data_IF_971138847495
#
_entry.id   IF_971138847495
#
_cell.length_a   1.000
_cell.length_b   1.000
_cell.length_c   1.000
_cell.angle_alpha   90.00
_cell.angle_beta   90.00
_cell.angle_gamma   90.00
#
_symmetry.space_group_name_H-M   'P 1'
#
loop_
_entity.id
_entity.type
_entity.pdbx_description
1 polymer ?
#
# COMPACT_ATOMS: atom_id res chain seq x y z
N UNK A 1 -3.30 2.84 -1.44
CA UNK A 1 -1.88 3.38 -1.15
C UNK A 1 -1.52 2.58 -1.49
N UNK A 2 -0.78 2.75 -2.54
CA UNK A 2 0.76 1.94 -3.23
C UNK A 2 1.87 2.39 -1.87
N UNK A 3 2.77 1.31 -1.58
CA UNK A 3 4.16 1.97 -0.71
C UNK A 3 4.61 1.37 -1.82
N UNK A 4 5.05 2.54 -2.52
CA UNK A 4 6.27 3.13 -3.24
C UNK A 4 7.48 3.05 -2.24
N UNK A 5 8.33 1.58 -1.94
CA UNK A 5 9.56 1.48 -1.56
C UNK A 5 10.66 2.51 -2.64
N UNK A 6 10.33 3.58 -1.81
CA UNK A 6 11.38 4.57 -3.04
C UNK A 6 12.67 4.51 -1.74
N UNK A 7 13.64 3.86 -2.51
CA UNK A 7 14.51 2.94 -1.86
C UNK A 7 15.83 3.89 -1.77
N UNK A 8 16.15 4.87 -0.91
CA UNK A 8 17.34 5.15 -0.39
C UNK A 8 18.26 4.56 -0.25
N UNK A 9 19.25 3.94 -0.96
CA UNK A 9 20.60 4.08 -0.74
C UNK A 9 21.55 3.72 0.77
N UNK A 10 20.51 2.62 1.63
CA UNK A 10 21.23 1.97 2.65
C UNK A 10 21.49 0.30 2.77
N UNK A 11 22.72 0.10 2.72
CA UNK A 11 22.85 -1.12 2.65
C UNK A 11 22.44 -2.31 4.17
N UNK A 12 22.38 -1.88 4.59
CA UNK A 12 21.74 -2.54 6.24
C UNK A 12 19.67 -2.99 5.52
N UNK A 13 19.44 -2.52 5.11
CA UNK A 13 18.04 -2.91 4.71
C UNK A 13 17.77 -4.41 3.81
N UNK A 14 18.88 -4.31 2.98
CA UNK A 14 19.36 -5.64 1.84
C UNK A 14 19.47 -6.53 2.24
N UNK A 15 20.20 -6.53 3.46
CA UNK A 15 21.06 -8.24 4.49
C UNK A 15 19.52 -8.50 5.14
N UNK A 16 18.37 -7.41 5.33
CA UNK A 16 17.68 -8.23 6.11
C UNK A 16 16.75 -8.44 5.47
N UNK A 17 16.13 -8.18 4.36
CA UNK A 17 15.26 -8.83 3.13
C UNK A 17 16.06 -10.13 2.79
N UNK A 18 17.50 -9.56 2.40
CA UNK A 18 18.26 -11.31 1.84
C UNK A 18 18.10 -12.07 2.60
N UNK A 19 18.40 -12.22 4.03
CA UNK A 19 18.38 -13.14 4.96
C UNK A 19 16.50 -13.80 5.37
N UNK A 20 15.57 -12.75 4.99
CA UNK A 20 14.02 -12.86 5.52
C UNK A 20 13.82 -14.07 3.90
N UNK A 21 14.80 -13.50 2.80
CA UNK A 21 14.41 -14.48 1.60
C UNK A 21 14.89 -15.88 1.49
N UNK A 22 15.96 -15.89 2.11
CA UNK A 22 16.58 -17.22 2.34
C UNK A 22 15.89 -17.76 3.39
N UNK A 23 15.36 -17.72 4.50
CA UNK A 23 14.69 -18.00 5.30
C UNK A 23 13.33 -18.83 5.26
N UNK A 24 13.17 -18.10 4.10
CA UNK A 24 11.57 -18.35 3.38
C UNK A 24 12.01 -19.99 2.34
N UNK A 25 12.61 -19.97 1.83
CA UNK A 25 12.85 -21.31 0.61
C UNK A 25 13.11 -22.58 1.24
N UNK A 26 13.22 -22.73 3.09
CA UNK A 26 13.97 -23.45 3.80
C UNK A 26 14.89 -23.88 3.10
N UNK A 27 15.58 -23.45 2.70
CA UNK A 27 17.46 -22.95 2.55
C UNK A 27 18.23 -22.61 3.66
N UNK A 28 17.83 -22.69 4.87
CA UNK A 28 18.51 -21.83 5.85
C UNK A 28 19.47 -22.41 6.13
N UNK A 29 21.37 -21.44 5.39
CA UNK A 29 22.08 -22.14 6.00
C UNK A 29 22.73 -22.67 4.46
N UNK A 30 22.38 -22.51 3.31
CA UNK A 30 22.78 -22.75 1.63
C UNK A 30 22.85 -21.72 1.74
N UNK A 31 23.10 -20.32 1.40
CA UNK A 31 23.17 -19.42 0.57
C UNK A 31 23.89 -18.51 1.45
N UNK A 32 25.17 -17.10 0.91
CA UNK A 32 25.21 -16.08 1.45
C UNK A 32 24.98 -15.05 0.29
N UNK A 33 24.71 -13.88 0.80
CA UNK A 33 24.51 -12.57 0.33
C UNK A 33 25.70 -12.31 -0.78
N UNK A 34 25.93 -11.94 -1.97
CA UNK A 34 27.10 -11.96 -2.66
C UNK A 34 27.49 -10.47 -3.33
N UNK A 35 28.26 -9.75 -4.15
CA UNK A 35 28.32 -8.83 -4.30
C UNK A 35 27.43 -8.56 -5.33
N UNK A 36 26.64 -7.66 -5.90
CA UNK A 36 25.53 -7.11 -6.75
C UNK A 36 25.89 -6.39 -7.81
N UNK A 37 27.17 -6.07 -7.95
CA UNK A 37 27.73 -5.30 -8.74
C UNK A 37 28.55 -5.88 -10.02
N UNK A 38 28.26 -5.74 -11.00
CA UNK A 38 28.88 -6.62 -12.29
C UNK A 38 29.85 -5.79 -12.97
N UNK A 39 30.81 -6.82 -13.67
CA UNK A 39 32.09 -6.21 -14.65
C UNK A 39 31.82 -4.85 -14.92
N UNK A 40 30.36 -5.23 -16.00
CA UNK A 40 30.04 -3.49 -16.69
C UNK A 40 30.09 -2.76 -16.07
N UNK A 41 29.83 -2.49 -14.53
CA UNK A 41 29.44 -1.45 -13.81
C UNK A 41 27.94 -1.23 -13.54
N UNK A 42 27.18 -2.01 -13.94
CA UNK A 42 25.70 -2.24 -13.55
C UNK A 42 25.41 -2.89 -12.53
N UNK A 43 24.50 -3.15 -11.53
CA UNK A 43 24.29 -3.47 -10.16
C UNK A 43 22.61 -4.05 -10.29
N UNK A 44 22.75 -5.33 -10.05
CA UNK A 44 21.14 -5.65 -9.22
C UNK A 44 21.15 -5.60 -7.85
N UNK A 45 19.90 -6.29 -7.56
CA UNK A 45 19.45 -5.57 -6.16
C UNK A 45 20.25 -6.72 -5.12
N UNK A 46 19.82 -7.84 -5.69
CA UNK A 46 20.36 -8.84 -4.38
C UNK A 46 21.00 -10.38 -5.28
N UNK A 47 22.19 -10.15 -4.70
CA UNK A 47 22.81 -12.06 -5.54
C UNK A 47 22.51 -12.96 -4.26
N UNK A 48 22.27 -14.41 -4.34
CA UNK A 48 22.53 -15.28 -3.65
C UNK A 48 23.54 -15.98 -4.04
N UNK A 49 24.68 -16.10 -3.11
CA UNK A 49 25.67 -17.67 -3.80
C UNK A 49 25.19 -18.67 -3.24
N UNK A 50 25.50 -20.04 -3.64
CA UNK A 50 25.52 -20.89 -2.82
C UNK A 50 26.49 -21.37 -2.08
N UNK A 51 26.60 -21.43 -0.82
CA UNK A 51 27.71 -21.62 -0.17
C UNK A 51 28.86 -22.78 -0.79
N UNK A 52 28.41 -24.05 -0.90
CA UNK A 52 29.56 -24.68 -1.88
C UNK A 52 29.05 -24.49 -3.44
N UNK A 53 30.09 -23.97 -3.77
CA UNK A 53 30.62 -23.97 -5.03
C UNK A 53 30.75 -25.19 -5.90
N UNK A 54 31.14 -26.54 -5.02
CA UNK A 54 31.26 -27.68 -5.09
C UNK A 54 30.45 -29.01 -5.33
N UNK A 55 29.21 -28.39 -4.98
CA UNK A 55 28.12 -29.26 -5.12
C UNK A 55 27.00 -28.81 -6.39
N UNK A 56 27.43 -29.46 -7.40
CA UNK A 56 26.17 -29.03 -8.18
C UNK A 56 25.06 -28.81 -8.75
N UNK A 57 24.32 -29.00 -7.27
CA UNK A 57 23.48 -28.83 -6.90
C UNK A 57 22.18 -27.49 -7.24
N UNK A 58 23.06 -26.39 -6.55
CA UNK A 58 22.46 -25.51 -6.29
C UNK A 58 23.02 -24.06 -7.05
N UNK A 59 21.57 -23.67 -7.99
CA UNK A 59 21.88 -22.45 -8.79
C UNK A 59 22.34 -20.80 -8.08
N UNK A 60 22.79 -20.22 -8.57
CA UNK A 60 23.00 -18.52 -7.88
C UNK A 60 21.64 -18.32 -8.57
N UNK A 61 20.86 -17.05 -7.57
CA UNK A 61 20.19 -16.39 -7.17
C UNK A 61 20.35 -14.93 -7.67
N UNK A 62 19.73 -14.66 -8.18
CA UNK A 62 19.87 -13.26 -8.65
C UNK A 62 18.27 -12.99 -8.41
N UNK A 63 17.94 -11.55 -7.66
CA UNK A 63 16.57 -10.89 -7.50
C UNK A 63 16.78 -9.41 -7.58
N UNK A 64 15.95 -8.92 -8.20
CA UNK A 64 15.41 -7.95 -8.97
C UNK A 64 13.92 -7.49 -8.32
N UNK A 65 13.75 -6.08 -7.51
CA UNK A 65 12.32 -5.73 -7.56
C UNK A 65 12.54 -4.56 -8.46
N UNK A 66 11.09 -4.64 -9.10
CA UNK A 66 10.70 -3.33 -10.72
C UNK A 66 9.24 -3.17 -10.44
N UNK A 67 9.22 -1.94 -10.59
CA UNK A 67 7.87 -1.01 -10.57
C UNK A 67 7.31 -1.55 -12.16
N UNK A 68 7.94 -1.40 -12.96
CA UNK A 68 7.93 -1.64 -14.51
C UNK A 68 8.68 -3.30 -15.23
N UNK A 69 7.90 -3.67 -15.55
CA UNK A 69 8.69 -5.00 -16.33
C UNK A 69 8.62 -4.79 -17.88
N UNK A 70 9.43 -4.29 -18.38
CA UNK A 70 9.40 -4.25 -20.10
C UNK A 70 10.63 -4.40 -20.57
N UNK A 71 10.41 -4.66 -21.73
CA UNK A 71 11.12 -5.17 -22.85
C UNK A 71 12.73 -4.24 -22.64
N UNK A 72 12.99 -3.58 -21.91
CA UNK A 72 14.74 -2.81 -22.02
C UNK A 72 15.37 -3.32 -20.35
N UNK A 73 13.79 -3.72 -19.48
CA UNK A 73 14.15 -4.62 -18.22
C UNK A 73 14.37 -5.60 -18.50
N UNK A 74 14.01 -6.82 -19.08
CA UNK A 74 14.52 -7.36 -20.05
C UNK A 74 16.17 -7.77 -20.27
N UNK A 75 15.98 -7.26 -21.26
CA UNK A 75 17.57 -7.23 -21.58
C UNK A 75 18.16 -6.82 -20.51
N UNK A 76 18.50 -6.44 -19.42
CA UNK A 76 19.61 -5.57 -18.45
C UNK A 76 19.36 -6.79 -17.32
N UNK A 77 18.13 -8.18 -16.92
CA UNK A 77 18.28 -8.84 -16.40
C UNK A 77 18.97 -10.03 -16.99
N UNK A 78 18.81 -10.05 -18.61
CA UNK A 78 19.80 -11.44 -19.67
C UNK A 78 20.98 -10.54 -18.95
N UNK A 79 21.63 -9.24 -19.49
CA UNK A 79 23.01 -8.77 -19.48
C UNK A 79 23.27 -9.35 -17.91
N UNK A 80 22.45 -9.43 -16.51
CA UNK A 80 22.50 -10.14 -15.27
C UNK A 80 23.11 -11.62 -15.01
N UNK A 81 21.84 -12.04 -15.75
CA UNK A 81 22.24 -14.06 -15.97
C UNK A 81 23.74 -14.02 -16.57
N UNK A 82 23.65 -13.26 -17.83
CA UNK A 82 25.19 -13.55 -18.22
C UNK A 82 26.34 -13.19 -17.11
N UNK A 83 26.17 -12.02 -16.48
CA UNK A 83 27.66 -11.71 -15.76
C UNK A 83 27.72 -13.08 -14.43
N UNK A 84 26.21 -13.23 -13.87
CA UNK A 84 26.08 -14.43 -12.71
C UNK A 84 26.85 -15.48 -13.70
N UNK A 85 26.41 -16.14 -14.56
CA UNK A 85 26.83 -16.85 -15.48
C UNK A 85 28.57 -17.27 -15.32
N UNK A 86 29.03 -15.97 -15.91
CA UNK A 86 30.85 -15.99 -16.23
C UNK A 86 31.30 -15.82 -15.07
N UNK A 87 30.72 -15.41 -13.95
CA UNK A 87 31.55 -15.06 -12.48
C UNK A 87 31.44 -16.23 -11.89
N UNK A 88 30.30 -17.14 -12.14
CA UNK A 88 30.19 -18.39 -10.40
C UNK A 88 30.49 -19.52 -11.64
N UNK A 89 30.22 -19.48 -13.16
CA UNK A 89 30.77 -20.53 -14.12
C UNK A 89 28.91 -21.63 -13.57
N UNK A 90 27.76 -21.09 -13.42
CA UNK A 90 26.85 -21.74 -13.41
C UNK A 90 25.31 -20.57 -14.24
N UNK A 91 25.06 -21.41 -14.58
CA UNK A 91 23.08 -21.03 -15.02
C UNK A 91 22.99 -20.28 -13.66
N UNK A 92 22.19 -18.96 -13.82
CA UNK A 92 21.50 -18.23 -12.51
C UNK A 92 19.86 -18.37 -12.74
N UNK A 93 19.34 -18.40 -11.12
CA UNK A 93 17.71 -18.33 -11.32
C UNK A 93 17.92 -17.18 -11.12
N UNK A 94 17.15 -16.38 -12.33
CA UNK A 94 16.46 -14.93 -11.85
C UNK A 94 15.20 -14.85 -11.60
N UNK A 95 14.87 -14.60 -10.11
CA UNK A 95 13.43 -13.73 -9.83
C UNK A 95 13.28 -12.08 -9.41
N UNK A 96 12.57 -11.86 -10.17
CA UNK A 96 11.51 -10.32 -10.78
C UNK A 96 9.72 -10.28 -9.97
N UNK A 97 10.43 -9.44 -8.90
CA UNK A 97 9.21 -8.84 -8.22
C UNK A 97 8.62 -8.06 -8.75
N UNK A 98 7.40 -7.67 -9.38
CA UNK A 98 6.93 -6.86 -10.07
C UNK A 98 5.59 -6.05 -9.17
N UNK A 99 5.91 -4.73 -8.82
CA UNK A 99 5.04 -4.39 -8.35
C UNK A 99 3.82 -3.72 -8.55
N UNK A 100 4.00 -3.34 -10.00
CA UNK A 100 2.96 -2.88 -10.76
C UNK A 100 2.40 -3.71 -12.43
N UNK A 101 3.08 -2.94 -13.40
CA UNK A 101 3.02 -2.99 -15.11
C UNK A 101 3.21 -3.65 -15.38
N UNK A 102 3.36 -4.70 -15.73
CA UNK A 102 4.02 -5.62 -16.98
C UNK A 102 3.70 -5.05 -18.23
N UNK A 103 4.95 -4.93 -19.45
CA UNK A 103 4.35 -4.28 -20.62
C UNK A 103 3.58 -5.34 -21.53
N UNK A 104 3.17 -4.80 -22.38
CA UNK A 104 1.93 -5.84 -23.29
C UNK A 104 3.28 -7.05 -23.80
N UNK A 105 4.47 -6.18 -24.60
CA UNK A 105 5.21 -6.94 -24.90
C UNK A 105 5.41 -8.37 -24.46
N UNK A 106 6.28 -7.71 -22.63
CA UNK A 106 6.87 -8.76 -22.23
C UNK A 106 5.35 -9.88 -21.67
N UNK A 107 4.06 -8.67 -21.52
CA UNK A 107 2.91 -10.36 -21.05
C UNK A 107 3.03 -11.21 -22.63
N UNK A 108 3.35 -10.68 -23.67
CA UNK A 108 3.42 -11.87 -24.78
C UNK A 108 4.76 -12.89 -24.84
N UNK A 109 6.18 -12.38 -24.25
CA UNK A 109 7.49 -13.78 -24.10
C UNK A 109 6.83 -14.16 -22.63
N UNK A 110 5.51 -14.09 -21.84
CA UNK A 110 5.98 -14.96 -20.90
C UNK A 110 5.07 -15.87 -20.90
N UNK A 111 5.10 -17.29 -20.13
CA UNK A 111 4.20 -18.04 -19.61
C UNK A 111 3.60 -18.87 -18.60
N UNK A 112 2.62 -19.20 -17.99
CA UNK A 112 2.64 -19.70 -16.46
C UNK A 112 3.70 -20.39 -16.12
N UNK A 113 4.33 -19.52 -15.47
CA UNK A 113 5.32 -20.41 -14.38
C UNK A 113 5.22 -21.86 -13.88
N UNK A 114 6.31 -22.46 -13.15
CA UNK A 114 6.36 -23.94 -12.89
C UNK A 114 5.90 -23.73 -11.62
N UNK A 115 5.92 -22.60 -10.16
CA UNK A 115 5.33 -22.57 -9.23
C UNK A 115 4.26 -22.40 -9.78
N UNK A 116 3.24 -22.23 -8.71
CA UNK A 116 1.52 -21.10 -8.61
C UNK A 116 2.19 -19.66 -8.04
N UNK A 117 1.24 -19.04 -8.75
CA UNK A 117 1.62 -17.46 -8.53
C UNK A 117 2.87 -16.80 -9.61
N UNK A 118 3.48 -17.41 -10.12
CA UNK A 118 4.28 -17.00 -11.19
C UNK A 118 4.64 -17.04 -12.65
N UNK A 119 5.19 -16.53 -13.26
CA UNK A 119 5.16 -16.44 -14.62
C UNK A 119 6.51 -16.67 -14.72
N UNK A 120 6.97 -17.43 -16.05
CA UNK A 120 8.56 -18.01 -16.50
C UNK A 120 8.62 -17.55 -17.87
N UNK A 121 9.66 -16.42 -17.82
CA UNK A 121 9.95 -15.55 -19.02
C UNK A 121 10.42 -16.69 -20.54
N UNK A 122 10.52 -16.93 -21.54
CA UNK A 122 10.48 -17.79 -22.26
C UNK A 122 11.86 -17.65 -23.23
N UNK A 123 12.42 -16.14 -22.98
CA UNK A 123 13.31 -15.91 -24.21
C UNK A 123 14.92 -15.72 -23.51
N UNK A 124 15.13 -16.37 -21.98
CA UNK A 124 16.54 -16.36 -21.10
C UNK A 124 17.24 -16.94 -21.78
N UNK A 125 18.03 -17.14 -22.18
CA UNK A 125 18.62 -18.67 -23.11
C UNK A 125 20.11 -19.12 -22.02
N UNK A 126 20.43 -18.28 -21.25
CA UNK A 126 21.15 -18.64 -20.23
C UNK A 126 21.38 -18.00 -18.84
N UNK A 127 19.47 -18.25 -18.92
CA UNK A 127 19.36 -18.48 -17.20
C UNK A 127 18.99 -20.12 -17.21
N UNK A 128 19.29 -20.19 -16.26
CA UNK A 128 18.44 -21.89 -15.51
C UNK A 128 17.03 -21.75 -15.51
N UNK A 129 16.39 -20.43 -14.68
CA UNK A 129 15.02 -19.79 -15.04
C UNK A 129 15.02 -18.49 -14.80
N UNK A 130 13.90 -17.75 -15.25
CA UNK A 130 13.21 -16.53 -14.81
C UNK A 130 11.92 -16.53 -14.73
N UNK A 131 12.26 -16.50 -13.42
CA UNK A 131 10.70 -16.26 -12.59
C UNK A 131 10.25 -14.97 -12.27
N UNK A 132 8.79 -14.33 -12.92
CA UNK A 132 8.12 -13.13 -12.98
C UNK A 132 7.20 -13.23 -11.57
N UNK A 133 6.85 -12.71 -10.57
CA UNK A 133 6.22 -12.54 -9.35
C UNK A 133 5.93 -11.32 -9.55
N UNK A 134 4.30 -11.27 -9.68
CA UNK A 134 3.64 -10.04 -9.91
C UNK A 134 1.70 -10.41 -9.48
N UNK A 135 1.17 -8.99 -8.96
CA UNK A 135 0.01 -9.08 -8.68
C UNK A 135 -0.85 -10.13 -9.46
N UNK A 136 -1.03 -9.96 -10.66
CA UNK A 136 -1.96 -10.63 -11.84
C UNK A 136 -1.72 -11.69 -11.62
N UNK A 137 -0.10 -12.54 -11.74
CA UNK A 137 0.24 -13.77 -11.59
C UNK A 137 -0.53 -14.28 -10.36
N UNK A 138 -0.29 -13.68 -9.20
CA UNK A 138 -0.88 -13.65 -7.73
C UNK A 138 -2.07 -14.32 -7.79
N UNK A 139 -3.19 -13.53 -8.15
CA UNK A 139 -4.40 -13.37 -8.26
C UNK A 139 -5.23 -14.67 -8.94
N UNK A 140 -3.80 -15.45 -10.65
CA UNK A 140 -4.66 -16.48 -10.65
C UNK A 140 -4.54 -17.74 -9.86
N UNK A 141 -4.25 -17.62 -8.37
CA UNK A 141 -4.11 -18.48 -7.65
C UNK A 141 -5.25 -18.98 -6.77
N UNK A 142 -5.59 -19.72 -7.05
CA UNK A 142 -7.09 -20.32 -6.00
C UNK A 142 -6.50 -20.69 -4.80
N UNK A 143 -7.13 -20.07 -3.75
CA UNK A 143 -7.10 -20.25 -2.16
C UNK A 143 -7.45 -21.91 -1.74
N UNK A 144 -7.10 -22.67 -2.56
CA UNK A 144 -7.68 -23.93 -1.53
C UNK A 144 -6.67 -24.71 -0.53
N UNK A 145 -5.40 -24.38 0.17
CA UNK A 145 -4.89 -24.57 0.73
C UNK A 145 -4.50 -23.26 1.95
N UNK A 146 -5.06 -23.53 3.36
CA UNK A 146 -4.56 -22.73 4.48
C UNK A 146 -3.78 -23.80 5.41
N UNK A 147 -2.58 -23.23 5.78
CA UNK A 147 -1.60 -21.97 5.43
C UNK A 147 -1.42 -21.85 3.90
N UNK A 148 -1.97 -20.04 3.57
CA UNK A 148 -0.67 -20.18 2.28
C UNK A 148 0.73 -20.36 2.34
N UNK A 149 0.85 -20.59 0.83
CA UNK A 149 2.46 -20.89 0.96
C UNK A 149 3.45 -20.00 1.18
N UNK A 150 4.71 -19.74 1.42
CA UNK A 150 4.97 -18.85 2.19
C UNK A 150 5.77 -18.06 1.28
N UNK A 151 6.08 -18.56 0.12
CA UNK A 151 6.84 -17.72 -1.00
C UNK A 151 5.67 -17.12 -1.99
N UNK A 152 4.33 -17.35 -1.99
CA UNK A 152 3.05 -17.23 -1.88
C UNK A 152 2.50 -15.51 -1.52
N UNK A 153 2.74 -15.89 -0.02
CA UNK A 153 3.10 -15.08 0.79
C UNK A 153 3.56 -13.80 0.71
N UNK A 154 4.94 -14.06 0.67
CA UNK A 154 6.07 -12.89 0.37
C UNK A 154 5.52 -12.32 -0.72
N UNK A 155 4.96 -12.93 -2.26
CA UNK A 155 5.19 -12.70 -3.20
C UNK A 155 4.11 -11.42 -3.25
N UNK A 156 2.59 -11.71 -2.41
CA UNK A 156 1.76 -10.99 -2.41
C UNK A 156 2.14 -9.43 -1.34
N UNK A 157 2.88 -9.87 -0.39
CA UNK A 157 3.12 -8.64 0.09
C UNK A 157 4.26 -7.72 -0.38
N UNK A 158 4.87 -8.16 -1.19
CA UNK A 158 6.26 -7.37 -1.90
C UNK A 158 5.06 -6.65 -3.12
N UNK A 159 4.14 -7.59 -3.75
CA UNK A 159 3.61 -6.91 -5.24
C UNK A 159 2.42 -6.33 -4.99
N UNK A 160 1.34 -6.16 -3.95
CA UNK A 160 0.40 -5.47 -4.16
C UNK A 160 0.00 -5.25 -2.62
N UNK A 161 1.29 -5.00 -1.59
CA UNK A 161 1.11 -4.22 0.14
C UNK A 161 -0.04 -5.13 0.75
N UNK A 162 -0.44 -6.29 0.25
CA UNK A 162 -1.00 -7.20 1.15
C UNK A 162 -0.65 -7.44 2.30
N UNK A 163 -1.01 -7.04 3.96
CA UNK A 163 -0.78 -8.07 4.86
C UNK A 163 -1.49 -9.26 4.92
N UNK A 164 -0.94 -10.25 4.29
CA UNK A 164 -1.82 -11.98 4.48
C UNK A 164 -1.51 -12.43 5.49
N UNK A 165 -3.08 -12.49 6.06
CA UNK A 165 -3.56 -12.70 7.31
C UNK A 165 -4.49 -13.96 7.38
N UNK A 166 -4.34 -15.24 8.66
CA UNK A 166 -3.32 -15.29 9.77
C UNK A 166 -2.29 -15.74 9.04
N UNK A 167 -0.90 -15.74 9.45
CA UNK A 167 0.27 -16.44 8.81
C UNK A 167 0.72 -16.51 10.39
N UNK A 168 1.00 -17.66 10.44
CA UNK A 168 2.04 -18.03 11.53
C UNK A 168 3.95 -18.25 11.57
N UNK A 169 3.94 -17.58 10.71
CA UNK A 169 5.53 -17.12 9.91
C UNK A 169 6.38 -16.32 10.65
N UNK A 170 7.59 -16.76 11.53
CA UNK A 170 8.42 -15.45 11.84
C UNK A 170 8.93 -14.38 11.10
N UNK A 171 8.96 -14.57 9.81
CA UNK A 171 9.59 -13.93 8.63
C UNK A 171 8.49 -12.37 8.33
N UNK A 172 7.14 -12.99 8.20
CA UNK A 172 6.10 -12.41 7.81
C UNK A 172 5.85 -11.46 8.61
N UNK A 173 6.03 -11.98 9.97
CA UNK A 173 5.47 -11.14 11.40
C UNK A 173 7.10 -10.30 11.42
N UNK A 174 8.20 -10.62 10.75
CA UNK A 174 9.07 -9.61 10.70
C UNK A 174 9.17 -8.17 9.87
N UNK A 175 8.76 -8.83 8.55
CA UNK A 175 8.50 -8.01 7.29
C UNK A 175 7.10 -7.40 8.12
N UNK A 176 6.02 -7.43 8.31
CA UNK A 176 5.18 -6.63 8.95
C UNK A 176 5.42 -5.81 10.28
N UNK A 177 5.69 -5.99 10.98
CA UNK A 177 6.91 -5.09 11.70
C UNK A 177 7.70 -4.08 11.01
N UNK A 178 8.21 -4.61 10.46
CA UNK A 178 9.54 -3.54 9.32
C UNK A 178 8.69 -2.75 8.99
N UNK A 179 7.79 -2.92 8.15
CA UNK A 179 6.82 -2.20 7.59
C UNK A 179 5.87 -1.12 8.46
N UNK A 180 5.34 -1.26 9.55
CA UNK A 180 4.16 -0.91 10.44
C UNK A 180 5.49 0.35 11.07
N UNK A 181 6.82 -0.08 11.29
CA UNK A 181 7.90 1.01 11.77
C UNK A 181 8.27 1.70 10.70
N UNK A 182 8.61 1.69 9.41
CA UNK A 182 8.55 2.39 8.49
C UNK A 182 7.58 3.28 7.89
N UNK A 183 6.19 3.09 8.06
CA UNK A 183 5.02 4.27 8.17
C UNK A 183 5.10 4.55 9.15
N UNK A 184 4.99 4.28 10.16
CA UNK A 184 5.39 5.13 11.31
C UNK A 184 6.32 6.17 11.21
N UNK A 185 7.70 6.16 11.04
CA UNK A 185 8.07 6.89 10.69
C UNK A 185 8.18 8.07 9.55
N UNK A 186 7.85 7.64 8.38
CA UNK A 186 7.27 8.54 7.70
C UNK A 186 5.81 9.07 7.84
N UNK A 187 5.18 8.54 8.72
CA UNK A 187 3.81 9.56 9.66
C UNK A 187 4.72 10.18 10.44
N UNK A 188 5.70 10.33 10.85
CA UNK A 188 6.36 10.95 11.95
C UNK A 188 6.99 12.06 11.17
N UNK A 189 6.91 11.87 9.66
CA UNK A 189 8.01 13.22 9.16
C UNK A 189 7.05 14.02 8.84
N UNK A 190 5.69 13.01 8.24
CA UNK A 190 5.01 14.04 7.40
C UNK A 190 3.90 14.41 8.15
N UNK A 191 3.90 15.42 8.56
CA UNK A 191 2.60 16.46 9.45
C UNK A 191 0.80 16.28 8.67
N UNK A 192 0.28 15.06 9.42
CA UNK A 192 -0.63 14.77 8.15
C UNK A 192 -1.56 15.61 8.40
N UNK A 193 -1.74 17.10 8.65
CA UNK A 193 -2.08 18.03 8.33
C UNK A 193 -1.88 19.00 6.81
N UNK A 194 -0.22 18.94 6.57
CA UNK A 194 0.25 19.21 5.08
C UNK A 194 -0.19 18.01 4.82
N UNK A 195 0.00 17.06 4.34
CA UNK A 195 -0.74 16.43 3.26
C UNK A 195 -2.09 16.16 3.26
N UNK A 196 -2.64 16.68 4.12
CA UNK A 196 -4.28 16.28 3.64
C UNK A 196 -4.28 18.39 3.12
N UNK A 197 -3.72 19.55 3.70
CA UNK A 197 -3.86 20.64 3.08
C UNK A 197 -2.93 20.69 1.36
N UNK A 198 -2.32 20.00 1.30
CA UNK A 198 -1.91 19.62 -0.12
C UNK A 198 -2.80 18.91 -0.89
N UNK A 199 -3.30 18.02 -0.89
CA UNK A 199 -4.87 17.27 -1.47
C UNK A 199 -5.96 18.10 -1.34
N UNK A 200 -5.48 18.59 -0.33
CA UNK A 200 -7.17 20.10 -0.19
C UNK A 200 -7.21 20.99 -1.63
N UNK A 201 -5.45 21.56 -1.29
CA UNK A 201 -5.38 22.80 -2.56
C UNK A 201 -5.00 22.00 -3.82
N UNK A 202 -4.58 20.82 -4.21
CA UNK A 202 -4.68 20.19 -5.87
C UNK A 202 -5.77 19.70 -6.31
N UNK A 203 -7.13 19.30 -5.38
CA UNK A 203 -8.47 19.55 -6.05
C UNK A 203 -9.23 20.41 -5.91
N UNK A 204 -8.72 22.05 -5.12
CA UNK A 204 -9.17 23.22 -5.59
C UNK A 204 -8.48 23.46 -6.73
N UNK A 205 -7.66 23.52 -7.26
CA UNK A 205 -6.93 23.93 -8.57
C UNK A 205 -7.68 23.04 -9.29
N UNK A 206 -7.79 21.44 -9.58
CA UNK A 206 -8.50 20.62 -10.68
C UNK A 206 -9.96 21.53 -10.48
N UNK A 207 -10.81 21.89 -9.57
CA UNK A 207 -12.09 21.61 -10.14
C UNK A 207 -11.95 23.30 -10.57
N UNK A 208 -11.39 24.26 -10.18
CA UNK A 208 -11.09 25.49 -10.58
C UNK A 208 -10.69 25.50 -12.41
N UNK A 209 -10.08 24.58 -12.66
CA UNK A 209 -10.04 24.78 -14.30
C UNK A 209 -11.05 23.80 -14.70
N UNK A 210 -11.59 22.93 -14.08
CA UNK A 210 -13.18 22.37 -15.16
C UNK A 210 -14.01 23.46 -14.47
N UNK A 211 -14.10 24.44 -13.87
CA UNK A 211 -14.95 25.45 -13.60
C UNK A 211 -15.07 26.09 -14.76
N UNK A 212 -13.45 26.62 -15.28
CA UNK A 212 -13.18 27.86 -16.31
C UNK A 212 -13.67 26.65 -17.69
N UNK A 213 -13.01 26.20 -17.89
CA UNK A 213 -13.53 24.65 -18.93
C UNK A 213 -14.65 25.00 -19.42
N UNK A 214 -15.70 24.65 -18.22
CA UNK A 214 -17.01 24.68 -18.28
C UNK A 214 -17.74 25.73 -18.68
N UNK A 215 -17.40 27.12 -18.08
CA UNK A 215 -17.68 28.18 -18.34
C UNK A 215 -17.72 28.51 -20.02
N UNK A 216 -16.63 28.27 -20.72
CA UNK A 216 -16.23 28.10 -22.04
C UNK A 216 -17.01 27.09 -22.67
N UNK A 217 -17.64 26.56 -22.28
CA UNK A 217 -19.07 25.44 -23.10
C UNK A 217 -19.65 24.85 -22.38
N UNK A 218 -21.01 25.31 -22.35
CA UNK A 218 -22.49 25.34 -21.78
C UNK A 218 -22.72 24.13 -21.73
N UNK A 219 -22.23 23.42 -20.15
CA UNK A 219 -23.03 22.61 -19.38
C UNK A 219 -23.22 23.06 -18.19
N UNK A 220 -24.36 23.81 -17.51
CA UNK A 220 -24.72 24.03 -16.49
C UNK A 220 -25.19 23.02 -15.61
N UNK A 221 -25.80 21.48 -15.88
CA UNK A 221 -25.60 20.63 -14.69
C UNK A 221 -24.32 20.54 -14.50
N UNK A 222 -23.25 20.69 -14.90
CA UNK A 222 -21.99 20.19 -14.28
C UNK A 222 -20.89 20.84 -13.65
N UNK A 223 -21.51 22.82 -13.90
CA UNK A 223 -21.07 23.76 -13.36
C UNK A 223 -21.96 23.68 -12.03
N UNK A 224 -23.27 23.08 -11.81
CA UNK A 224 -23.46 23.09 -10.29
C UNK A 224 -23.11 22.00 -9.70
N UNK A 225 -23.02 20.60 -10.13
CA UNK A 225 -22.07 19.43 -9.68
C UNK A 225 -20.41 19.85 -9.03
N UNK A 226 -19.77 20.17 -9.91
CA UNK A 226 -18.53 20.88 -9.72
C UNK A 226 -18.33 21.89 -8.72
N UNK A 227 -19.27 22.78 -8.42
CA UNK A 227 -19.17 23.79 -7.64
C UNK A 227 -19.99 22.90 -6.03
N UNK A 228 -20.62 21.99 -6.11
CA UNK A 228 -21.20 21.41 -5.37
C UNK A 228 -20.03 20.11 -4.47
N UNK A 229 -19.05 19.69 -5.70
CA UNK A 229 -18.38 19.11 -4.05
C UNK A 229 -16.95 20.34 -3.94
N UNK A 230 -17.03 21.15 -4.85
CA UNK A 230 -15.53 22.14 -4.63
C UNK A 230 -16.53 22.61 -2.59
N UNK A 231 -17.92 23.30 -2.87
CA UNK A 231 -17.91 23.48 -1.31
C UNK A 231 -18.13 22.11 -0.48
N UNK A 232 -18.06 20.81 -0.84
CA UNK A 232 -17.95 19.82 -0.04
C UNK A 232 -16.48 19.96 0.79
N UNK A 233 -15.46 20.22 -0.32
CA UNK A 233 -14.08 20.19 -0.12
C UNK A 233 -13.63 21.49 0.71
N UNK A 234 -14.49 22.52 0.51
CA UNK A 234 -13.91 23.66 2.03
C UNK A 234 -14.52 23.62 3.04
N UNK A 235 -15.82 22.53 3.52
CA UNK A 235 -16.06 22.33 4.53
C UNK A 235 -15.40 21.18 4.68
N UNK A 236 -14.53 20.16 4.48
CA UNK A 236 -13.21 19.23 5.03
C UNK A 236 -12.50 20.09 5.26
N UNK A 237 -11.90 21.18 4.69
CA UNK A 237 -11.06 22.23 4.43
C UNK A 237 -10.98 23.22 5.99
N UNK A 238 -12.42 24.01 6.16
CA UNK A 238 -13.21 23.88 7.78
C UNK A 238 -12.97 23.20 8.83
N UNK A 239 -13.55 22.19 8.65
CA UNK A 239 -13.54 20.90 9.49
C UNK A 239 -11.96 20.45 10.30
N UNK A 240 -10.94 20.71 9.39
CA UNK A 240 -9.47 20.08 10.06
C UNK A 240 -8.38 20.56 9.49
N UNK A 241 -8.55 22.35 9.05
CA UNK A 241 -7.47 22.94 8.80
C UNK A 241 -7.50 23.96 9.08
N UNK A 242 -8.46 24.84 10.46
CA UNK A 242 -8.81 25.97 10.12
C UNK A 242 -8.91 25.67 12.04
N UNK A 243 -7.65 25.74 13.04
CA UNK A 243 -7.70 25.94 13.98
C UNK A 243 -5.89 26.50 14.20
N UNK A 244 -5.91 27.81 13.94
CA UNK A 244 -4.44 28.75 14.17
C UNK A 244 -4.74 29.55 13.73
N UNK A 245 -5.32 30.92 14.46
CA UNK A 245 -4.31 32.31 15.09
C UNK A 245 -5.02 32.45 16.25
N UNK A 246 -3.99 32.78 17.13
CA UNK A 246 -4.36 33.67 18.11
C UNK A 246 -4.35 35.54 18.40
N UNK A 247 -5.16 35.90 19.12
CA UNK A 247 -5.54 36.89 19.20
C UNK A 247 -6.82 37.64 18.28
N UNK A 248 -8.27 37.51 18.07
CA UNK A 248 -9.25 39.14 18.95
C UNK A 248 -9.72 39.15 20.16
N UNK A 249 -9.39 39.76 21.52
CA UNK A 249 -10.03 39.90 22.12
C UNK A 249 -11.30 40.52 22.38
N UNK A 250 -12.35 40.39 23.10
CA UNK A 250 -13.31 41.12 23.64
C UNK A 250 -14.25 40.86 22.44
N UNK A 251 -15.08 39.88 23.30
CA UNK A 251 -16.32 40.16 24.50
C UNK A 251 -16.73 38.59 24.95
N UNK A 252 -16.62 38.64 26.26
CA UNK A 252 -17.16 37.76 27.21
C UNK A 252 -19.17 37.45 26.51
N UNK A 253 -19.29 36.74 25.66
CA UNK A 253 -20.98 36.25 26.33
C UNK A 253 -20.46 34.61 26.25
N UNK A 254 -21.17 33.98 27.66
CA UNK A 254 -20.97 32.35 28.19
C UNK A 254 -21.52 31.82 26.25
N UNK A 255 -20.80 30.63 26.61
CA UNK A 255 -20.72 29.91 25.46
C UNK A 255 -21.70 29.15 25.67
N UNK A 256 -23.24 28.70 24.92
CA UNK A 256 -24.33 28.37 25.01
C UNK A 256 -23.56 27.00 24.54
N UNK A 257 -23.61 25.96 25.18
CA UNK A 257 -23.08 24.56 24.45
C UNK A 257 -24.08 24.93 23.39
N UNK A 258 -22.98 24.22 21.95
CA UNK A 258 -23.75 24.10 20.72
C UNK A 258 -25.31 22.82 20.54
N UNK A 259 -26.25 23.11 20.23
CA UNK A 259 -27.66 22.73 19.74
C UNK A 259 -26.99 21.23 19.95
N UNK A 260 -25.38 20.75 18.92
CA UNK A 260 -25.55 19.49 18.85
C UNK A 260 -24.74 19.03 20.52
N UNK A 261 -23.87 19.68 21.11
CA UNK A 261 -23.90 19.20 22.54
C UNK A 261 -24.63 18.69 23.65
N UNK A 262 -25.38 19.43 23.46
CA UNK A 262 -26.96 19.41 24.26
C UNK A 262 -27.55 18.14 23.98
N UNK A 263 -27.54 17.71 22.36
CA UNK A 263 -28.59 16.63 21.78
C UNK A 263 -27.90 15.72 22.72
N UNK A 264 -26.67 15.33 22.09
CA UNK A 264 -25.29 14.06 22.27
C UNK A 264 -25.63 13.93 24.06
N UNK A 265 -25.02 14.94 24.62
CA UNK A 265 -25.03 14.88 26.46
C UNK A 265 -26.98 14.30 26.75
N UNK A 266 -27.78 14.79 25.93
CA UNK A 266 -29.25 14.10 26.30
C UNK A 266 -29.01 12.37 25.64
N UNK A 267 -28.25 12.15 24.64
CA UNK A 267 -28.36 10.54 24.71
C UNK A 267 -27.43 9.91 25.01
N UNK A 268 -26.26 10.19 25.97
CA UNK A 268 -25.39 9.70 26.83
C UNK A 268 -26.39 9.54 27.77
N UNK A 269 -26.54 10.24 28.39
CA UNK A 269 -27.73 10.51 29.64
C UNK A 269 -28.80 9.25 29.33
N UNK A 270 -29.49 9.31 28.53
CA UNK A 270 -30.90 8.55 28.29
C UNK A 270 -30.38 6.93 28.23
N UNK A 271 -29.15 6.59 27.43
CA UNK A 271 -28.63 5.40 27.81
C UNK A 271 -28.05 4.86 29.15
N UNK A 272 -27.37 6.14 30.03
CA UNK A 272 -27.48 5.26 31.30
C UNK A 272 -28.32 5.37 32.38
N UNK A 273 -29.85 6.54 32.01
CA UNK A 273 -30.69 5.92 32.93
C UNK A 273 -31.37 4.62 32.34
N UNK A 274 -31.02 4.08 31.19
CA UNK A 274 -32.00 3.06 31.34
C UNK A 274 -31.48 1.70 31.17
N UNK A 275 -32.06 0.48 31.87
CA UNK A 275 -31.57 -0.48 32.22
C UNK A 275 -31.70 -1.62 30.74
N UNK A 276 -30.58 -2.11 30.10
CA UNK A 276 -30.36 -2.93 29.28
C UNK A 276 -29.86 -2.34 27.64
N UNK A 277 -30.40 -3.04 26.53
CA UNK A 277 -29.86 -2.60 25.21
C UNK A 277 -30.79 -0.77 25.08
N UNK A 278 -29.85 -0.14 24.11
CA UNK A 278 -30.62 0.98 24.05
C UNK A 278 -32.08 1.24 23.42
N UNK A 279 -33.18 1.57 23.79
CA UNK A 279 -34.43 2.29 22.95
C UNK A 279 -34.02 3.38 22.46
N UNK A 280 -33.61 3.28 20.66
CA UNK A 280 -33.53 4.22 20.22
C UNK A 280 -34.60 4.58 19.82
N UNK A 281 -36.07 4.34 19.66
CA UNK A 281 -37.21 4.93 19.64
C UNK A 281 -37.64 5.88 20.08
N UNK A 282 -37.58 5.30 21.66
CA UNK A 282 -37.82 6.33 22.60
C UNK A 282 -37.11 7.05 23.13
N UNK A 283 -35.77 6.94 22.98
CA UNK A 283 -34.71 8.23 23.10
C UNK A 283 -35.02 9.40 22.03
N UNK A 284 -35.04 8.77 20.62
CA UNK A 284 -35.93 9.96 19.42
C UNK A 284 -37.02 10.54 19.76
N UNK A 285 -38.12 10.16 20.11
CA UNK A 285 -39.34 10.51 20.90
C UNK A 285 -39.16 11.66 21.93
N UNK A 286 -38.01 11.13 22.80
CA UNK A 286 -38.62 12.26 24.41
C UNK A 286 -37.75 13.45 23.40
N UNK A 287 -36.10 12.95 22.92
CA UNK A 287 -35.34 14.28 22.60
C UNK A 287 -36.05 15.06 21.13
N UNK A 288 -37.10 14.54 20.96
CA UNK A 288 -37.75 15.27 19.75
C UNK A 288 -39.06 16.12 20.61
N UNK A 289 -39.57 15.75 21.58
CA UNK A 289 -40.40 16.40 22.60
C UNK A 289 -39.46 17.68 23.21
N UNK A 290 -38.24 17.46 24.19
CA UNK A 290 -37.80 18.51 24.56
C UNK A 290 -36.89 19.66 23.14
N UNK A 291 -37.11 19.45 22.29
CA UNK A 291 -36.74 20.05 20.91
C UNK A 291 -35.23 19.92 20.76
N UNK A 292 -34.87 18.49 21.06
CA UNK A 292 -33.24 18.76 21.04
C UNK A 292 -32.97 18.54 19.88
N UNK A 293 -33.76 17.71 19.14
CA UNK A 293 -33.49 16.67 17.75
C UNK A 293 -34.29 17.35 16.77
N UNK A 294 -33.55 17.22 15.81
CA UNK A 294 -34.03 17.79 14.22
C UNK A 294 -34.38 17.18 13.52
N UNK A 295 -34.02 15.42 13.66
CA UNK A 295 -33.81 14.07 12.90
C UNK A 295 -35.09 13.47 12.55
N UNK A 296 -35.69 13.52 11.25
CA UNK A 296 -36.37 12.72 10.59
C UNK A 296 -37.27 11.12 11.30
N UNK A 297 -36.26 10.47 11.63
CA UNK A 297 -36.11 9.41 12.34
C UNK A 297 -34.78 8.68 13.32
N UNK A 298 -35.67 8.10 13.97
CA UNK A 298 -34.69 7.50 15.54
C UNK A 298 -33.55 7.01 14.92
N UNK A 299 -33.61 5.75 13.57
CA UNK A 299 -32.12 5.33 12.68
C UNK A 299 -31.15 6.33 12.56
N UNK A 300 -31.66 7.62 12.62
CA UNK A 300 -29.81 8.84 12.33
C UNK A 300 -29.51 8.97 13.92
N UNK A 301 -29.71 8.27 14.88
CA UNK A 301 -29.09 8.52 15.72
C UNK A 301 -28.14 6.90 16.41
N UNK A 302 -28.36 6.16 15.47
CA UNK A 302 -27.94 4.49 15.35
C UNK A 302 -26.19 4.73 14.48
N UNK A 303 -26.02 5.88 13.99
CA UNK A 303 -24.51 6.29 13.16
C UNK A 303 -23.96 6.43 14.46
N UNK A 304 -22.69 5.25 14.24
CA UNK A 304 -21.48 5.36 14.84
C UNK A 304 -20.84 6.87 14.72
N UNK A 305 -20.61 8.14 15.69
CA UNK A 305 -19.29 8.44 14.81
C UNK A 305 -18.55 7.66 15.68
#
# INVERSE_FOLDING_TARGET
>A
MVIVIDYPRQGIQRVHLAKHIVDMVDCVDEYFVSDSEWADGSRSDLVLKPKCLSTNDLPVIVIEFQNRIDYTFCKRAISYCLQASKRYQRDPIIIIFGTNIMSLETTQMVEKGRMDGTYTLLSLVRAKECVIVNKASLDDVTYAHNPLDPFLALGRFLTAGQLVTPYDDPTMESLRSLTNNHINDMLGQVHPLDTLTKIINDNDHEYNELLDMISNGLWEDGKKKVQGQKAATEHLRRKFLIDDNPLTTSNCVAATASSHEKAMSFVVDFKVAGHGRMDWVACWREGIDKKLFSYKTAKSLQTPI
#
